data_IF_646236531898
#
_entry.id   IF_646236531898
#
_cell.length_a   1.000
_cell.length_b   1.000
_cell.length_c   1.000
_cell.angle_alpha   90.00
_cell.angle_beta   90.00
_cell.angle_gamma   90.00
#
_symmetry.space_group_name_H-M   'P 1'
#
loop_
_entity.id
_entity.type
_entity.pdbx_description
1 polymer ?
#
# COMPACT_ATOMS: atom_id res chain seq x y z
N UNK A 1 -60.75 8.83 -9.23
CA UNK A 1 -59.05 8.74 -9.65
C UNK A 1 -59.00 7.62 -10.12
N UNK A 2 -58.85 8.03 -11.46
CA UNK A 2 -58.92 7.04 -12.84
C UNK A 2 -57.75 6.21 -12.92
N UNK A 3 -58.11 4.97 -12.94
CA UNK A 3 -56.62 3.81 -13.43
C UNK A 3 -55.69 4.38 -13.16
N UNK A 4 -55.97 5.07 -14.67
CA UNK A 4 -54.62 5.72 -15.14
C UNK A 4 -53.93 6.81 -14.75
N UNK A 5 -54.36 7.70 -14.00
CA UNK A 5 -53.62 8.57 -12.54
C UNK A 5 -53.18 7.24 -11.68
N UNK A 6 -53.19 6.32 -11.62
CA UNK A 6 -52.75 5.74 -10.42
C UNK A 6 -51.94 5.07 -10.81
N UNK A 7 -51.98 4.75 -12.56
CA UNK A 7 -50.69 3.98 -13.01
C UNK A 7 -50.02 4.82 -13.00
N UNK A 8 -49.89 6.14 -13.65
CA UNK A 8 -48.79 6.94 -13.66
C UNK A 8 -48.12 7.52 -12.62
N UNK A 9 -48.71 8.02 -11.47
CA UNK A 9 -48.26 8.14 -10.15
C UNK A 9 -47.42 7.08 -9.70
N UNK A 10 -48.42 5.61 -9.75
CA UNK A 10 -47.01 4.50 -9.23
C UNK A 10 -46.14 4.20 -10.15
N UNK A 11 -46.03 4.58 -11.34
CA UNK A 11 -44.58 4.74 -11.96
C UNK A 11 -43.70 5.93 -11.83
N UNK A 12 -43.89 6.96 -11.40
CA UNK A 12 -43.52 8.25 -11.12
C UNK A 12 -42.98 8.13 -9.93
N UNK A 13 -43.29 6.86 -9.10
CA UNK A 13 -43.01 7.29 -7.71
C UNK A 13 -41.99 6.25 -7.48
N UNK A 14 -42.01 4.89 -8.13
CA UNK A 14 -40.96 4.23 -8.54
C UNK A 14 -39.77 4.20 -9.05
N UNK A 15 -39.99 5.40 -10.44
CA UNK A 15 -38.47 5.80 -10.77
C UNK A 15 -37.92 6.63 -10.07
N UNK A 16 -38.51 7.73 -9.42
CA UNK A 16 -37.99 8.87 -8.67
C UNK A 16 -37.32 7.93 -7.30
N UNK A 17 -38.18 7.06 -6.83
CA UNK A 17 -37.50 5.85 -5.78
C UNK A 17 -35.98 5.66 -6.49
N UNK A 18 -35.55 4.81 -7.34
CA UNK A 18 -34.74 4.59 -7.94
C UNK A 18 -33.83 5.40 -8.90
N UNK A 19 -34.29 6.53 -8.66
CA UNK A 19 -32.82 7.83 -9.07
C UNK A 19 -32.74 7.50 -7.66
N UNK A 20 -33.49 8.28 -6.45
CA UNK A 20 -32.71 8.56 -5.00
C UNK A 20 -31.75 7.57 -4.55
N UNK A 21 -32.23 5.95 -4.91
CA UNK A 21 -31.10 5.55 -4.24
C UNK A 21 -30.08 5.14 -5.14
N UNK A 22 -30.22 5.42 -6.37
CA UNK A 22 -28.62 5.53 -7.14
C UNK A 22 -28.12 7.01 -6.63
N UNK A 23 -28.77 7.85 -6.58
CA UNK A 23 -27.60 8.96 -5.66
C UNK A 23 -27.00 8.55 -4.69
N UNK A 24 -28.08 8.25 -3.68
CA UNK A 24 -27.83 7.74 -2.03
C UNK A 24 -26.49 6.27 -2.69
N UNK A 25 -26.65 5.48 -3.04
CA UNK A 25 -25.50 4.57 -3.48
C UNK A 25 -24.12 5.41 -4.01
N UNK A 26 -24.10 6.41 -4.78
CA UNK A 26 -23.25 6.95 -5.24
C UNK A 26 -22.58 7.90 -4.21
N UNK A 27 -23.42 8.25 -3.76
CA UNK A 27 -22.65 9.42 -2.45
C UNK A 27 -22.36 8.23 -1.21
N UNK A 28 -22.47 7.53 -0.95
CA UNK A 28 -22.04 6.23 0.15
C UNK A 28 -20.71 5.49 -0.54
N UNK A 29 -20.82 5.37 -2.13
CA UNK A 29 -19.75 5.07 -2.40
C UNK A 29 -18.12 6.08 -2.58
N UNK A 30 -18.52 7.39 -2.65
CA UNK A 30 -17.73 7.80 -2.65
C UNK A 30 -17.58 8.45 -1.26
N UNK A 31 -18.44 8.86 -0.65
CA UNK A 31 -17.91 9.44 0.61
C UNK A 31 -17.31 8.21 1.73
N UNK A 32 -17.94 7.30 1.84
CA UNK A 32 -17.34 6.08 3.03
C UNK A 32 -16.64 5.34 2.39
N UNK A 33 -16.84 5.07 1.15
CA UNK A 33 -15.50 3.97 0.31
C UNK A 33 -14.53 4.37 -0.88
N UNK A 34 -14.54 5.81 -0.30
CA UNK A 34 -13.54 6.97 -0.93
C UNK A 34 -12.38 5.70 -0.73
N UNK A 35 -11.43 5.73 -2.43
CA UNK A 35 -9.83 5.41 -2.55
C UNK A 35 -9.15 6.05 -1.18
N UNK A 36 -8.42 5.54 -0.64
CA UNK A 36 -7.26 5.66 0.62
C UNK A 36 -6.04 6.30 -0.24
N UNK A 37 -5.43 7.71 0.15
CA UNK A 37 -4.42 8.29 -0.97
C UNK A 37 -3.35 7.51 -0.07
N UNK A 38 -2.52 6.23 -1.28
CA UNK A 38 -1.52 5.89 -1.03
C UNK A 38 -0.29 6.08 -2.01
N UNK A 39 -1.06 7.66 -2.63
CA UNK A 39 0.37 8.20 -3.34
C UNK A 39 1.04 9.18 -2.63
N UNK A 40 2.52 9.30 -3.28
CA UNK A 40 3.23 10.16 -3.02
C UNK A 40 4.43 9.58 -2.24
N UNK A 41 5.41 10.52 -1.12
CA UNK A 41 6.63 10.17 0.05
C UNK A 41 6.05 8.99 0.75
N UNK A 42 7.08 8.18 0.79
CA UNK A 42 6.63 7.21 1.97
C UNK A 42 8.28 7.07 2.38
N UNK A 43 7.98 6.92 3.92
CA UNK A 43 9.48 6.36 4.59
C UNK A 43 8.94 5.18 5.27
N UNK A 44 9.83 4.03 5.43
CA UNK A 44 9.89 2.82 5.30
C UNK A 44 10.78 1.88 6.12
N UNK A 45 10.25 1.55 6.94
CA UNK A 45 11.40 0.33 7.71
C UNK A 45 10.85 -1.14 7.67
N UNK A 46 12.09 -1.89 7.84
CA UNK A 46 11.97 -3.58 7.91
C UNK A 46 12.72 -4.17 8.88
N UNK A 47 11.80 -4.69 9.40
CA UNK A 47 12.65 -5.34 10.60
C UNK A 47 12.44 -6.71 10.59
N UNK A 48 13.75 -7.68 10.40
CA UNK A 48 14.00 -9.28 10.24
C UNK A 48 13.53 -9.50 11.97
N UNK A 49 12.38 -10.33 11.31
CA UNK A 49 12.39 -11.06 12.54
C UNK A 49 12.88 -12.99 12.31
N UNK A 50 12.24 -13.14 11.01
CA UNK A 50 12.75 -14.86 10.77
C UNK A 50 13.62 -14.59 10.13
N UNK A 51 14.98 -15.18 9.56
CA UNK A 51 15.39 -15.34 8.43
C UNK A 51 16.19 -16.65 8.49
N UNK A 52 16.55 -17.21 7.09
CA UNK A 52 17.45 -18.75 7.53
C UNK A 52 19.27 -18.23 7.80
N UNK A 53 19.31 -17.21 7.54
CA UNK A 53 20.84 -16.65 7.91
C UNK A 53 20.93 -15.84 8.87
N UNK A 54 21.08 -15.98 10.28
CA UNK A 54 21.15 -15.49 11.63
C UNK A 54 21.70 -14.32 11.44
N UNK A 55 22.74 -13.99 11.05
CA UNK A 55 23.22 -12.33 11.19
C UNK A 55 22.49 -11.53 10.69
N UNK A 56 21.35 -11.75 9.91
CA UNK A 56 20.28 -10.96 9.65
C UNK A 56 19.06 -10.93 10.87
N UNK A 57 19.19 -12.02 11.62
CA UNK A 57 18.18 -11.79 12.73
C UNK A 57 17.54 -10.40 13.38
N UNK A 58 16.66 -9.60 13.27
CA UNK A 58 16.60 -8.30 14.40
C UNK A 58 17.34 -7.21 13.79
N UNK A 59 18.04 -7.49 12.19
CA UNK A 59 18.58 -6.59 11.27
C UNK A 59 16.86 -5.49 10.98
N UNK A 60 17.21 -4.07 11.28
CA UNK A 60 16.71 -3.01 10.52
C UNK A 60 16.81 -2.07 9.45
N UNK A 61 16.07 -2.11 8.46
CA UNK A 61 16.92 -1.06 7.26
C UNK A 61 15.68 -0.63 6.95
N UNK A 62 15.97 0.94 6.68
CA UNK A 62 15.23 2.32 6.29
C UNK A 62 15.34 2.68 5.20
N UNK A 63 13.71 2.55 4.42
CA UNK A 63 14.10 3.31 2.66
C UNK A 63 13.37 4.29 2.50
N UNK A 64 13.50 5.05 1.56
CA UNK A 64 12.47 6.18 1.22
C UNK A 64 12.10 5.44 0.04
N UNK A 65 10.65 6.15 -0.56
CA UNK A 65 9.90 5.88 -1.53
C UNK A 65 8.96 6.74 -1.97
N UNK A 66 8.81 6.79 -3.37
CA UNK A 66 7.81 7.93 -3.92
C UNK A 66 6.80 6.40 -4.98
N UNK A 67 5.52 6.40 -4.30
CA UNK A 67 4.49 5.35 -5.01
C UNK A 67 3.19 6.80 -5.99
N UNK A 68 3.02 6.40 -7.14
CA UNK A 68 2.15 6.75 -7.63
C UNK A 68 0.85 5.44 -8.18
N UNK A 69 -0.15 5.77 -8.40
CA UNK A 69 -1.33 4.70 -8.65
C UNK A 69 -1.75 4.99 -10.26
N UNK A 70 -1.60 4.24 -10.89
CA UNK A 70 -2.70 3.89 -11.90
C UNK A 70 -3.27 2.57 -12.38
N UNK A 71 -5.04 3.07 -12.17
CA UNK A 71 -6.06 2.51 -12.16
C UNK A 71 -5.67 1.45 -10.50
N UNK A 72 -5.56 0.42 -10.58
CA UNK A 72 -5.17 -0.34 -9.79
C UNK A 72 -3.72 -0.79 -9.38
N UNK A 73 -2.60 -0.34 -10.01
CA UNK A 73 -2.19 -0.88 -10.21
C UNK A 73 -0.69 0.24 -9.20
N UNK A 74 -0.08 -0.19 -8.41
CA UNK A 74 1.06 1.17 -7.62
C UNK A 74 2.85 0.78 -8.41
N UNK A 75 3.00 1.83 -8.80
CA UNK A 75 4.36 2.44 -9.17
C UNK A 75 5.15 2.65 -8.51
N UNK A 76 6.01 2.80 -8.50
CA UNK A 76 7.79 3.74 -7.68
C UNK A 76 8.87 3.69 -7.94
N UNK A 77 9.40 4.42 -7.34
CA UNK A 77 11.06 3.89 -6.80
C UNK A 77 11.11 4.21 -5.40
N UNK A 78 12.32 3.10 -4.96
CA UNK A 78 12.86 3.46 -3.49
C UNK A 78 13.86 3.46 -3.41
N UNK A 79 14.62 3.76 -2.30
CA UNK A 79 15.92 4.04 -2.07
C UNK A 79 16.46 3.36 -0.47
N UNK A 80 17.53 2.73 -0.53
CA UNK A 80 17.93 2.18 0.90
C UNK A 80 18.82 3.79 1.30
N UNK A 81 18.88 3.96 2.61
CA UNK A 81 18.69 4.99 3.53
C UNK A 81 19.69 4.58 4.59
N UNK A 82 19.01 3.48 4.98
CA UNK A 82 19.53 3.50 6.42
C UNK A 82 19.39 2.01 6.62
N UNK A 83 20.31 1.53 7.49
CA UNK A 83 21.07 -0.37 8.10
C UNK A 83 21.06 -0.47 9.65
N UNK A 84 20.35 -0.83 10.31
CA UNK A 84 20.68 -1.44 11.59
C UNK A 84 21.42 -2.81 11.51
N UNK A 85 22.68 -2.90 11.13
CA UNK A 85 22.88 -4.43 11.12
C UNK A 85 23.59 -5.24 12.27
N UNK A 86 24.46 -6.47 12.55
CA UNK A 86 24.86 -6.99 13.71
C UNK A 86 26.50 -6.22 12.91
N UNK A 87 26.95 -5.79 11.97
CA UNK A 87 28.22 -5.08 11.79
C UNK A 87 27.97 -3.53 12.19
N UNK A 88 27.17 -2.90 12.86
CA UNK A 88 26.75 -1.51 13.38
C UNK A 88 25.61 -0.93 12.32
N UNK A 89 25.48 0.41 12.45
CA UNK A 89 24.87 1.32 12.05
C UNK A 89 25.39 2.00 10.90
N UNK A 90 24.80 1.92 9.71
CA UNK A 90 25.07 2.73 8.13
C UNK A 90 23.78 3.39 8.19
N UNK A 91 24.29 4.90 7.37
CA UNK A 91 23.72 5.77 7.05
C UNK A 91 24.00 5.71 5.41
N UNK A 92 23.22 5.75 4.38
CA UNK A 92 23.76 5.71 3.10
C UNK A 92 22.59 6.83 2.37
N UNK A 93 24.32 7.99 2.07
CA UNK A 93 24.20 9.44 1.19
C UNK A 93 24.33 9.10 0.05
N UNK A 94 23.76 9.95 -1.17
CA UNK A 94 24.13 10.30 -2.54
C UNK A 94 24.46 8.68 -3.31
N UNK A 95 25.60 9.02 -3.54
CA UNK A 95 25.96 7.74 -4.93
C UNK A 95 25.94 6.15 -4.03
N UNK A 96 26.02 6.38 -2.50
CA UNK A 96 25.81 4.99 -1.78
C UNK A 96 25.00 4.57 -1.76
N UNK A 97 23.48 5.11 -1.98
CA UNK A 97 22.17 4.85 -1.91
C UNK A 97 22.25 3.86 -2.80
N UNK A 98 21.52 2.48 -2.79
CA UNK A 98 20.91 1.70 -3.67
C UNK A 98 19.46 1.75 -4.20
N UNK A 99 19.29 1.87 -5.33
CA UNK A 99 17.91 2.61 -5.89
C UNK A 99 17.24 1.07 -6.31
N UNK A 100 15.97 1.47 -6.27
CA UNK A 100 15.42 0.31 -6.60
C UNK A 100 13.81 0.82 -7.39
N UNK A 101 12.96 -0.21 -8.10
CA UNK A 101 12.11 -0.22 -8.58
C UNK A 101 10.86 -0.45 -7.68
N UNK A 102 9.62 -0.28 -7.60
CA UNK A 102 8.20 -0.67 -6.90
C UNK A 102 7.02 -0.79 -7.62
N UNK A 103 6.84 -2.25 -7.67
CA UNK A 103 5.47 -2.32 -8.58
C UNK A 103 4.71 -2.98 -7.18
N UNK A 104 3.09 -3.26 -7.81
CA UNK A 104 2.27 -3.59 -7.00
C UNK A 104 1.00 -3.11 -7.10
N UNK A 105 0.01 -3.92 -6.28
CA UNK A 105 -1.81 -3.56 -6.50
C UNK A 105 -2.00 -2.91 -5.08
N UNK A 106 -3.25 -2.50 -5.54
CA UNK A 106 -4.43 -1.95 -4.57
C UNK A 106 -5.42 -2.46 -4.62
N UNK A 107 -5.69 -3.07 -3.51
CA UNK A 107 -6.58 -4.09 -3.57
C UNK A 107 -7.55 -3.42 -2.55
N UNK A 108 -8.72 -3.12 -3.12
CA UNK A 108 -10.04 -2.38 -2.51
C UNK A 108 -10.69 -3.43 -1.44
N UNK A 109 -11.59 -3.18 -0.38
CA UNK A 109 -11.94 -3.91 0.53
C UNK A 109 -13.32 -3.06 0.91
N UNK A 110 -14.89 -3.49 0.67
CA UNK A 110 -15.75 -2.61 1.15
C UNK A 110 -15.64 -3.13 2.49
N UNK A 111 -15.66 -4.06 3.26
CA UNK A 111 -16.13 -4.63 4.59
C UNK A 111 -15.05 -4.89 4.89
N UNK A 112 -14.03 -4.38 5.08
CA UNK A 112 -12.42 -4.44 5.87
C UNK A 112 -11.54 -3.47 5.09
N UNK A 113 -10.18 -3.34 5.64
CA UNK A 113 -9.41 -2.14 5.83
C UNK A 113 -9.05 -2.44 4.46
N UNK A 114 -8.72 -2.03 3.31
CA UNK A 114 -8.16 -1.89 1.93
C UNK A 114 -6.23 -2.12 2.45
N UNK A 115 -5.43 -3.07 1.34
CA UNK A 115 -4.50 -3.78 0.94
C UNK A 115 -3.96 -3.18 0.36
N UNK A 116 -2.34 -3.07 0.26
CA UNK A 116 -1.44 -2.60 -0.69
C UNK A 116 -0.85 -4.23 -0.77
N UNK A 117 -0.13 -4.88 -1.78
CA UNK A 117 0.60 -5.55 -2.12
C UNK A 117 1.87 -4.76 -3.30
N UNK A 118 2.79 -5.23 -2.46
CA UNK A 118 4.03 -4.15 -2.86
C UNK A 118 5.31 -4.86 -3.37
N UNK A 119 6.05 -4.91 -4.81
CA UNK A 119 6.73 -5.44 -4.98
C UNK A 119 7.64 -4.22 -5.26
N UNK A 120 9.27 -4.87 -4.30
CA UNK A 120 10.39 -3.93 -4.73
C UNK A 120 11.29 -4.96 -5.22
N UNK A 121 12.15 -4.31 -6.03
CA UNK A 121 12.89 -5.00 -6.73
C UNK A 121 14.39 -3.71 -6.50
N UNK A 122 15.10 -4.33 -6.03
CA UNK A 122 16.82 -3.45 -5.56
C UNK A 122 18.16 -4.02 -6.35
N UNK A 123 18.78 -3.21 -6.91
CA UNK A 123 20.08 -3.59 -7.22
C UNK A 123 21.18 -2.97 -6.20
N UNK A 124 21.59 -4.35 -5.67
CA UNK A 124 22.58 -3.97 -4.72
C UNK A 124 23.69 -4.39 -5.46
N UNK A 125 24.61 -3.92 -4.41
CA UNK A 125 26.67 -4.18 -4.94
C UNK A 125 26.39 -6.00 -4.98
N UNK A 126 26.07 -6.35 -6.27
CA UNK A 126 26.44 -7.79 -6.94
C UNK A 126 25.35 -9.00 -6.86
N UNK A 127 23.88 -8.43 -6.75
CA UNK A 127 22.72 -9.34 -7.20
C UNK A 127 21.66 -8.27 -7.02
N UNK A 128 20.14 -8.68 -7.87
CA UNK A 128 18.84 -7.71 -7.67
C UNK A 128 18.47 -8.65 -6.35
N UNK A 129 17.73 -7.79 -5.36
CA UNK A 129 16.84 -8.27 -4.46
C UNK A 129 15.52 -7.91 -4.79
N UNK A 130 14.80 -8.55 -4.06
CA UNK A 130 12.93 -8.89 -4.22
C UNK A 130 12.54 -8.74 -2.94
N UNK A 131 11.65 -8.01 -2.54
CA UNK A 131 11.34 -8.03 -1.11
C UNK A 131 10.00 -7.71 -1.38
N UNK A 132 8.94 -8.81 -1.11
CA UNK A 132 7.56 -8.74 -1.44
C UNK A 132 6.75 -8.03 -0.10
N UNK A 133 6.29 -7.13 -0.24
CA UNK A 133 5.16 -6.66 1.49
C UNK A 133 3.41 -6.95 0.95
N UNK A 134 3.20 -7.47 2.39
CA UNK A 134 1.40 -7.19 2.15
C UNK A 134 1.15 -6.04 3.44
N UNK A 135 0.64 -4.87 3.14
CA UNK A 135 0.42 -3.93 4.09
C UNK A 135 -0.97 -3.84 4.07
N UNK A 136 -1.55 -3.56 5.41
CA UNK A 136 -2.79 -2.78 5.26
C UNK A 136 -2.76 -1.47 5.56
N UNK A 137 -3.89 -0.62 4.57
CA UNK A 137 -4.03 0.88 4.97
C UNK A 137 -4.62 0.92 6.07
N UNK A 138 -3.62 1.79 6.88
CA UNK A 138 -4.10 3.08 8.16
C UNK A 138 -3.85 4.28 7.93
N UNK A 139 -4.76 4.85 7.58
CA UNK A 139 -4.61 6.64 7.86
C UNK A 139 -4.12 7.34 8.65
N UNK A 140 -2.59 7.66 8.79
CA UNK A 140 -1.63 8.18 7.65
C UNK A 140 -0.43 6.81 7.57
N UNK A 141 -0.76 5.71 8.16
CA UNK A 141 0.24 4.66 7.96
C UNK A 141 -0.07 3.62 6.97
N UNK A 142 0.92 2.98 6.68
CA UNK A 142 1.19 1.21 6.20
C UNK A 142 1.79 0.86 7.04
N UNK A 143 0.93 -0.69 7.54
CA UNK A 143 1.72 -1.43 8.23
C UNK A 143 1.46 -2.80 8.05
N UNK A 144 2.58 -3.94 8.00
CA UNK A 144 1.96 -5.39 7.25
C UNK A 144 3.56 -5.69 7.48
N UNK A 145 3.57 -7.07 6.76
CA UNK A 145 4.66 -8.06 7.07
C UNK A 145 5.38 -8.05 5.59
N UNK A 146 6.56 -8.10 5.36
CA UNK A 146 7.61 -8.32 4.21
C UNK A 146 8.35 -9.97 4.12
N UNK A 147 8.07 -10.39 3.03
CA UNK A 147 9.00 -11.49 2.55
C UNK A 147 10.50 -11.13 1.70
N UNK A 148 11.36 -11.35 1.72
CA UNK A 148 12.67 -11.08 1.22
C UNK A 148 13.01 -12.39 0.61
N UNK A 149 13.48 -13.08 -1.05
CA UNK A 149 14.33 -13.86 -1.07
C UNK A 149 15.70 -13.43 -0.76
N UNK A 150 16.49 -12.78 0.28
CA UNK A 150 17.67 -12.62 0.69
C UNK A 150 17.56 -13.46 1.65
N UNK A 151 18.00 -14.56 1.62
CA UNK A 151 18.33 -14.96 3.41
C UNK A 151 17.03 -15.91 3.28
N UNK A 152 16.07 -16.00 2.89
CA UNK A 152 14.42 -16.07 3.38
C UNK A 152 14.10 -15.38 4.66
N UNK A 153 14.64 -14.23 4.30
CA UNK A 153 13.79 -12.99 5.26
C UNK A 153 12.60 -12.77 5.22
N UNK A 154 11.51 -12.68 6.35
CA UNK A 154 10.49 -12.39 7.13
C UNK A 154 10.55 -11.30 8.59
N UNK A 155 9.66 -10.26 7.82
CA UNK A 155 9.66 -9.35 9.28
C UNK A 155 7.90 -8.80 9.57
N UNK A 156 8.06 -7.60 9.82
CA UNK A 156 7.17 -6.11 10.20
C UNK A 156 8.48 -5.08 9.32
N UNK A 157 6.90 -4.79 9.01
CA UNK A 157 7.00 -3.26 7.74
C UNK A 157 6.50 -2.01 8.26
N UNK A 158 6.36 -1.10 8.83
CA UNK A 158 5.74 0.59 8.86
C UNK A 158 5.97 0.92 8.19
N UNK A 159 5.39 1.67 7.36
CA UNK A 159 5.31 2.99 6.17
C UNK A 159 4.61 3.94 6.96
N UNK A 160 5.14 4.98 6.89
CA UNK A 160 4.90 6.95 7.67
C UNK A 160 5.46 7.90 6.36
N UNK A 161 4.66 9.08 6.51
CA UNK A 161 5.02 10.22 5.95
C UNK A 161 6.31 10.99 5.68
N UNK A 162 6.36 10.54 7.56
CA UNK A 162 7.66 11.31 8.20
C UNK A 162 8.63 10.29 8.30
N UNK A 163 10.16 10.86 8.04
CA UNK A 163 11.43 10.00 8.16
C UNK A 163 11.56 9.37 10.24
N UNK A 164 11.37 8.27 9.88
CA UNK A 164 11.88 7.67 11.11
C UNK A 164 13.54 8.24 11.94
#
# INVERSE_FOLDING_TARGET
MDLFESFLVGSASTIVGGIVLAVFFFWMREKCFGDADVTGKWHFNMITERTAYNPYKGMELRYVCVVWREGNNLCGSVEKVYEISRTGEREYVGKNRSRGKLTGAYEKNYFSKDRVHIHISEQGTGRESTNYFTLTVNKPLLSGKFSSFIADQEGGSIWQREPF
#
